data_IF_572727659994
#
_entry.id   IF_572727659994
#
_cell.length_a   1.000
_cell.length_b   1.000
_cell.length_c   1.000
_cell.angle_alpha   90.00
_cell.angle_beta   90.00
_cell.angle_gamma   90.00
#
_symmetry.space_group_name_H-M   'P 1'
#
loop_
_entity.id
_entity.type
_entity.pdbx_description
1 polymer ?
#
# COMPACT_ATOMS: atom_id res chain seq x y z
N UNK A 1 -5.35 18.02 48.14
CA UNK A 1 -5.75 16.59 47.53
C UNK A 1 -6.07 17.38 45.67
N UNK A 2 -6.91 18.25 45.43
CA UNK A 2 -7.10 18.94 44.42
C UNK A 2 -5.78 18.94 43.09
N UNK A 3 -4.53 19.11 43.78
CA UNK A 3 -3.05 19.24 43.10
C UNK A 3 -3.21 18.09 41.52
N UNK A 4 -2.57 17.19 42.49
CA UNK A 4 -2.40 15.77 42.11
C UNK A 4 -3.52 15.56 40.55
N UNK A 5 -4.91 15.27 41.42
CA UNK A 5 -5.82 15.37 40.46
C UNK A 5 -5.77 16.14 39.07
N UNK A 6 -5.17 17.47 39.18
CA UNK A 6 -5.31 18.29 38.12
C UNK A 6 -3.93 18.25 37.07
N UNK A 7 -2.80 17.75 37.84
CA UNK A 7 -1.55 17.22 36.96
C UNK A 7 -1.55 15.97 36.36
N UNK A 8 -2.84 14.59 37.04
CA UNK A 8 -2.97 13.83 36.31
C UNK A 8 -3.82 13.56 35.13
N UNK A 9 -5.06 14.67 34.78
CA UNK A 9 -5.65 14.99 33.95
C UNK A 9 -5.17 15.43 32.82
N UNK A 10 -4.01 16.56 32.94
CA UNK A 10 -3.15 17.10 31.98
C UNK A 10 -2.21 16.22 31.18
N UNK A 11 -1.93 15.16 32.04
CA UNK A 11 -1.23 14.17 31.70
C UNK A 11 -1.70 12.95 30.64
N UNK A 12 -2.97 13.13 31.26
CA UNK A 12 -3.71 11.82 30.66
C UNK A 12 -4.15 12.58 29.16
N UNK A 13 -4.45 14.38 29.19
CA UNK A 13 -4.68 14.88 27.93
C UNK A 13 -3.49 14.98 27.39
N UNK A 14 -2.12 14.67 27.10
CA UNK A 14 -1.33 14.73 26.64
C UNK A 14 -0.95 13.81 25.89
N UNK A 15 -1.00 12.58 26.92
CA UNK A 15 -0.87 11.21 26.04
C UNK A 15 -1.74 10.87 24.81
N UNK A 16 -3.01 11.28 25.23
CA UNK A 16 -4.55 11.09 23.97
C UNK A 16 -4.22 11.47 22.71
N UNK A 17 -3.39 12.98 22.87
CA UNK A 17 -2.83 13.80 21.79
C UNK A 17 -1.71 12.85 21.14
N UNK A 18 -0.97 12.82 21.50
CA UNK A 18 0.09 11.79 21.39
C UNK A 18 0.05 10.81 20.13
N UNK A 19 -1.14 9.78 20.66
CA UNK A 19 -1.35 8.12 20.44
C UNK A 19 -2.44 8.76 19.08
N UNK A 20 -2.31 10.04 18.49
CA UNK A 20 -2.76 9.82 17.20
C UNK A 20 -1.76 9.59 16.05
N UNK A 21 -1.57 8.87 15.56
CA UNK A 21 -0.68 8.63 14.64
C UNK A 21 -1.60 8.61 13.55
N UNK A 22 -1.26 10.20 12.61
CA UNK A 22 -1.67 10.02 11.28
C UNK A 22 -1.46 9.14 10.30
N UNK A 23 -2.29 7.97 9.59
CA UNK A 23 -1.46 7.34 9.16
C UNK A 23 -0.93 8.19 8.03
N UNK A 24 0.69 7.37 7.48
CA UNK A 24 1.12 7.69 6.06
C UNK A 24 0.14 7.50 4.92
N UNK A 25 0.35 8.99 4.28
CA UNK A 25 -0.32 8.92 2.60
C UNK A 25 -0.42 7.72 1.79
N UNK A 26 -0.94 6.83 1.75
CA UNK A 26 -1.26 5.55 1.13
C UNK A 26 -1.43 6.36 -0.44
N UNK A 27 0.37 5.47 -1.14
CA UNK A 27 -0.05 6.09 -2.64
C UNK A 27 -0.31 4.72 -3.47
N UNK A 28 -1.14 5.09 -4.55
CA UNK A 28 -1.91 4.14 -5.05
C UNK A 28 -0.68 3.00 -5.71
N UNK A 29 0.57 3.45 -5.69
CA UNK A 29 1.61 2.50 -6.09
C UNK A 29 2.13 1.44 -5.03
N UNK A 30 1.91 1.79 -3.43
CA UNK A 30 1.88 1.13 -2.40
C UNK A 30 1.84 -0.52 -3.04
N UNK A 31 3.16 -0.86 -2.78
CA UNK A 31 3.23 -2.55 -3.22
C UNK A 31 2.87 -3.43 -4.84
N UNK A 32 3.17 -2.08 -5.87
CA UNK A 32 3.30 -2.11 -7.19
C UNK A 32 4.26 -2.44 -7.58
N UNK A 33 4.15 -3.73 -8.06
CA UNK A 33 5.65 -3.77 -8.72
C UNK A 33 5.54 -5.00 -10.38
N UNK A 34 6.45 -4.37 -11.77
CA UNK A 34 6.38 -4.82 -12.54
C UNK A 34 6.01 -6.11 -12.40
N UNK A 35 4.89 -6.83 -13.56
CA UNK A 35 5.52 -8.37 -14.11
C UNK A 35 6.57 -8.96 -14.79
N UNK A 36 7.37 -9.51 -14.26
CA UNK A 36 8.07 -9.82 -15.61
C UNK A 36 8.12 -11.61 -15.38
N UNK A 37 7.31 -12.03 -16.26
CA UNK A 37 7.40 -13.47 -16.47
C UNK A 37 7.90 -13.97 -17.14
N UNK A 38 9.08 -14.88 -17.32
CA UNK A 38 9.84 -15.28 -18.70
C UNK A 38 9.47 -15.80 -19.65
N UNK A 39 10.31 -16.13 -20.82
CA UNK A 39 9.88 -16.56 -22.05
C UNK A 39 9.38 -17.65 -22.01
N UNK A 40 9.46 -18.48 -21.27
CA UNK A 40 8.50 -20.14 -21.06
C UNK A 40 7.02 -19.74 -20.05
N UNK A 41 7.56 -18.68 -19.29
CA UNK A 41 6.02 -18.58 -18.27
C UNK A 41 4.98 -18.14 -19.38
N UNK A 42 5.88 -17.15 -20.07
CA UNK A 42 4.47 -15.68 -21.21
C UNK A 42 4.24 -17.22 -22.12
N UNK A 43 4.67 -18.22 -23.18
CA UNK A 43 4.39 -18.95 -23.71
C UNK A 43 3.30 -19.63 -23.18
N UNK A 44 3.50 -20.26 -21.81
CA UNK A 44 2.79 -21.22 -21.14
C UNK A 44 1.07 -20.66 -20.82
N UNK A 45 1.08 -19.46 -20.50
CA UNK A 45 0.06 -18.46 -19.76
C UNK A 45 -0.55 -17.93 -20.99
N UNK A 46 -0.11 -17.44 -21.95
CA UNK A 46 -0.49 -17.26 -23.26
C UNK A 46 -1.60 -18.70 -23.94
N UNK A 47 -0.88 -19.40 -23.98
CA UNK A 47 -1.11 -20.92 -24.80
C UNK A 47 -2.67 -21.66 -23.71
N UNK A 48 -2.29 -21.31 -22.74
CA UNK A 48 -3.15 -22.43 -21.87
C UNK A 48 -4.32 -21.54 -20.43
N UNK A 49 -3.55 -20.12 -20.27
CA UNK A 49 -4.26 -19.41 -19.78
C UNK A 49 -4.62 -17.60 -19.90
N UNK A 50 -5.16 -17.72 -21.27
CA UNK A 50 -5.47 -16.43 -21.86
C UNK A 50 -5.58 -14.98 -20.99
N UNK A 51 -6.90 -15.58 -20.25
CA UNK A 51 -7.71 -14.52 -18.93
C UNK A 51 -6.35 -14.30 -18.34
N UNK A 52 -5.83 -14.95 -18.07
CA UNK A 52 -4.73 -13.97 -16.74
C UNK A 52 -3.36 -14.01 -17.78
N UNK A 53 -2.72 -14.38 -18.95
CA UNK A 53 -2.02 -13.36 -19.60
C UNK A 53 -2.62 -11.80 -19.74
N UNK A 54 -3.58 -11.61 -20.36
CA UNK A 54 -4.67 -10.55 -20.14
C UNK A 54 -4.58 -9.57 -18.89
N UNK A 55 -4.77 -10.47 -17.57
CA UNK A 55 -4.83 -9.47 -16.24
C UNK A 55 -3.20 -9.57 -15.96
N UNK A 56 -1.86 -9.94 -16.51
CA UNK A 56 -0.50 -9.43 -16.25
C UNK A 56 -0.48 -8.48 -16.88
N UNK A 57 -0.75 -8.14 -18.78
CA UNK A 57 -0.91 -7.14 -19.57
C UNK A 57 -1.39 -5.58 -18.66
N UNK A 58 -2.94 -6.28 -18.54
CA UNK A 58 -3.62 -4.86 -17.81
C UNK A 58 -2.44 -4.39 -16.17
N UNK A 59 -2.51 -5.32 -15.28
CA UNK A 59 -1.22 -4.64 -14.64
C UNK A 59 -0.40 -3.72 -14.59
N UNK A 60 0.33 -4.54 -15.66
CA UNK A 60 1.38 -3.48 -16.14
C UNK A 60 0.98 -2.71 -17.30
N UNK A 61 -0.23 -2.44 -17.55
CA UNK A 61 -0.66 -1.26 -18.47
C UNK A 61 -0.98 -0.28 -17.50
N UNK A 62 -1.51 -0.22 -16.23
CA UNK A 62 -2.16 0.49 -14.89
C UNK A 62 -0.48 0.88 -14.51
N UNK A 63 0.28 0.18 -14.17
CA UNK A 63 1.56 0.60 -13.25
C UNK A 63 1.86 1.45 -14.24
N UNK A 64 2.53 1.37 -15.40
CA UNK A 64 2.91 2.08 -16.61
C UNK A 64 2.23 4.07 -16.41
N UNK A 65 0.62 3.81 -16.76
CA UNK A 65 0.20 4.96 -16.64
C UNK A 65 -0.02 5.58 -15.35
N UNK A 66 0.18 5.11 -14.06
CA UNK A 66 0.23 5.87 -12.80
C UNK A 66 1.56 5.93 -12.40
N UNK A 67 3.16 5.83 -13.30
CA UNK A 67 3.89 6.24 -13.22
C UNK A 67 4.69 5.22 -11.64
N UNK A 68 4.10 4.21 -11.42
CA UNK A 68 4.57 3.23 -10.24
C UNK A 68 5.34 2.27 -10.89
N UNK A 69 6.33 2.33 -12.01
CA UNK A 69 7.53 1.71 -11.98
C UNK A 69 8.61 2.56 -11.96
N UNK A 70 8.96 2.52 -10.31
CA UNK A 70 10.25 2.86 -9.97
C UNK A 70 11.19 1.90 -9.79
#
# INVERSE_FOLDING_TARGET
MPQFLRWMMLGCALLSVAACQTPAPVSECDGWAKLKPSADTRREIIAKDRPFAEQVASHNQFGAKRGCWK
#
